data_IF_897528812424
#
_entry.id   IF_897528812424
#
_cell.length_a   1.000
_cell.length_b   1.000
_cell.length_c   1.000
_cell.angle_alpha   90.00
_cell.angle_beta   90.00
_cell.angle_gamma   90.00
#
_symmetry.space_group_name_H-M   'P 1'
#
loop_
_entity.id
_entity.type
_entity.pdbx_description
1 polymer ?
#
# COMPACT_ATOMS: atom_id res chain seq x y z
N UNK A 1 14.99 7.67 -8.00
CA UNK A 1 14.78 6.17 -7.49
C UNK A 1 15.50 6.17 -6.29
N UNK A 2 15.37 7.49 -5.33
CA UNK A 2 16.11 7.45 -4.08
C UNK A 2 15.56 7.00 -2.92
N UNK A 3 14.27 7.35 -2.47
CA UNK A 3 13.06 6.58 -1.76
C UNK A 3 13.38 4.91 -1.97
N UNK A 4 13.29 4.86 -3.09
CA UNK A 4 13.11 3.28 -3.85
C UNK A 4 14.29 2.54 -3.58
N UNK A 5 15.46 3.47 -3.58
CA UNK A 5 17.07 2.41 -3.13
C UNK A 5 17.12 2.46 -1.97
N UNK A 6 17.12 3.53 -1.39
CA UNK A 6 16.84 3.64 0.44
C UNK A 6 16.67 2.50 1.02
N UNK A 7 15.32 2.17 0.29
CA UNK A 7 14.82 0.82 0.93
C UNK A 7 15.32 0.01 -0.08
N UNK A 8 16.00 -0.24 -1.36
CA UNK A 8 16.47 -1.38 -1.98
C UNK A 8 17.15 -1.86 -1.42
N UNK A 9 18.09 -1.47 -0.05
CA UNK A 9 18.89 -2.22 0.38
C UNK A 9 18.36 -2.98 1.82
N UNK A 10 17.43 -2.71 2.03
CA UNK A 10 16.52 -3.61 2.91
C UNK A 10 15.41 -4.50 1.83
N UNK A 11 15.44 -4.28 0.88
CA UNK A 11 14.68 -5.07 -0.07
C UNK A 11 15.03 -7.08 0.41
N UNK A 12 16.69 -6.60 0.50
CA UNK A 12 17.20 -8.17 0.12
C UNK A 12 17.06 -9.17 1.70
N UNK A 13 16.47 -8.35 2.34
CA UNK A 13 15.95 -9.63 3.95
C UNK A 13 15.18 -9.62 4.12
N UNK A 14 14.21 -9.16 4.05
CA UNK A 14 12.41 -9.05 4.51
C UNK A 14 11.07 -8.52 3.75
N UNK A 15 11.74 -7.38 2.47
CA UNK A 15 10.49 -6.95 1.97
C UNK A 15 10.51 -7.66 1.15
N UNK A 16 11.31 -8.40 0.25
CA UNK A 16 11.47 -8.98 -1.18
C UNK A 16 10.27 -10.23 -0.84
N UNK A 17 10.65 -11.07 0.37
CA UNK A 17 9.18 -12.18 0.45
C UNK A 17 7.53 -11.75 0.18
N UNK A 18 7.91 -10.40 0.88
CA UNK A 18 6.27 -9.47 0.80
C UNK A 18 6.18 -9.06 -0.53
N UNK A 19 6.66 -8.40 -1.29
CA UNK A 19 6.61 -8.24 -3.01
C UNK A 19 6.15 -9.86 -3.65
N UNK A 20 7.17 -10.93 -3.38
CA UNK A 20 6.82 -11.55 -3.99
C UNK A 20 5.18 -12.32 -3.85
N UNK A 21 4.73 -12.55 -2.62
CA UNK A 21 3.59 -12.92 -1.94
C UNK A 21 2.79 -11.99 -2.34
N UNK A 22 2.70 -10.96 -2.65
CA UNK A 22 2.05 -9.75 -3.17
C UNK A 22 1.51 -10.16 -4.52
N UNK A 23 3.06 -10.61 -5.39
CA UNK A 23 2.48 -10.77 -6.65
C UNK A 23 2.08 -12.08 -6.98
N UNK A 24 2.38 -13.01 -6.69
CA UNK A 24 1.89 -14.69 -5.93
C UNK A 24 -0.17 -14.15 -5.88
N UNK A 25 -0.31 -13.29 -4.85
CA UNK A 25 -1.53 -13.28 -4.53
C UNK A 25 -2.68 -12.71 -6.03
N UNK A 26 -1.83 -11.44 -6.58
CA UNK A 26 -1.95 -10.50 -7.66
C UNK A 26 -2.63 -11.50 -8.77
N UNK A 27 -1.47 -12.62 -9.30
CA UNK A 27 -1.50 -14.00 -10.01
C UNK A 27 -2.71 -14.51 -9.85
N UNK A 28 -2.66 -15.20 -8.63
CA UNK A 28 -4.21 -15.66 -8.41
C UNK A 28 -5.51 -15.18 -8.77
N UNK A 29 -5.38 -14.09 -8.20
CA UNK A 29 -6.63 -13.18 -8.25
C UNK A 29 -7.13 -12.84 -9.87
N UNK A 30 -5.86 -12.94 -10.52
CA UNK A 30 -6.09 -12.56 -12.14
C UNK A 30 -6.25 -13.75 -13.05
N UNK A 31 -5.65 -14.96 -12.90
CA UNK A 31 -6.22 -16.22 -13.25
C UNK A 31 -7.04 -16.98 -12.85
N UNK A 32 -7.86 -16.09 -11.76
CA UNK A 32 -9.05 -16.68 -10.96
C UNK A 32 -8.73 -18.35 -10.25
N UNK A 33 -7.60 -18.56 -9.96
CA UNK A 33 -7.32 -20.02 -9.70
C UNK A 33 -7.32 -19.62 -7.97
N UNK A 34 -8.59 -19.81 -7.62
CA UNK A 34 -8.68 -19.74 -6.26
C UNK A 34 -7.86 -21.44 -5.43
N UNK A 35 -8.28 -21.75 -5.62
CA UNK A 35 -7.70 -22.92 -4.78
C UNK A 35 -5.51 -22.92 -4.41
N UNK A 36 -5.43 -22.24 -5.48
CA UNK A 36 -3.98 -22.06 -4.60
C UNK A 36 -3.98 -21.19 -3.98
N UNK A 37 -5.10 -20.40 -3.69
CA UNK A 37 -4.96 -19.83 -2.22
C UNK A 37 -4.66 -20.43 -0.97
N UNK A 38 -4.92 -21.72 -0.94
CA UNK A 38 -5.12 -22.66 0.08
C UNK A 38 -3.83 -23.01 0.38
N UNK A 39 -2.63 -22.96 -0.39
CA UNK A 39 -1.12 -23.36 -0.17
C UNK A 39 -0.28 -22.19 0.05
N UNK A 40 -0.56 -21.15 -1.16
CA UNK A 40 -0.03 -20.02 -1.14
C UNK A 40 0.00 -18.93 0.20
N UNK A 41 -1.91 -18.74 0.78
CA UNK A 41 -1.77 -17.96 1.61
C UNK A 41 -1.06 -18.61 3.17
N UNK A 42 -1.44 -19.68 3.60
CA UNK A 42 -0.45 -19.85 4.59
C UNK A 42 1.02 -19.80 4.60
N UNK A 43 1.41 -20.06 3.66
CA UNK A 43 3.11 -19.74 3.23
C UNK A 43 3.24 -18.95 3.35
N UNK A 44 2.63 -17.67 2.95
CA UNK A 44 2.50 -16.06 3.05
C UNK A 44 2.26 -15.40 4.31
N UNK A 45 1.27 -15.94 5.05
CA UNK A 45 1.27 -16.19 6.53
C UNK A 45 2.49 -16.09 7.17
N UNK A 46 2.98 -17.32 7.18
CA UNK A 46 4.32 -17.76 7.98
C UNK A 46 5.32 -17.21 7.95
N UNK A 47 5.58 -16.52 6.83
CA UNK A 47 6.42 -15.57 6.61
C UNK A 47 6.25 -14.32 6.98
N UNK A 48 4.92 -13.51 6.41
CA UNK A 48 4.70 -12.11 7.26
C UNK A 48 3.38 -12.27 7.59
N UNK A 49 3.12 -11.95 8.66
CA UNK A 49 1.67 -12.00 9.50
C UNK A 49 0.42 -10.78 8.41
N UNK A 50 1.79 -9.61 8.01
CA UNK A 50 0.76 -8.37 7.49
C UNK A 50 -0.50 -9.20 6.06
N UNK A 51 -0.03 -10.46 5.71
CA UNK A 51 -0.66 -10.74 4.75
C UNK A 51 -1.97 -11.84 5.50
N UNK A 52 -2.16 -12.21 7.07
CA UNK A 52 -3.23 -12.12 7.61
C UNK A 52 -4.23 -11.16 7.34
N UNK A 53 -3.28 -10.03 8.01
CA UNK A 53 -4.67 -8.90 8.14
C UNK A 53 -5.18 -8.42 7.31
N UNK A 54 -3.80 -8.89 6.06
CA UNK A 54 -5.03 -8.08 4.27
C UNK A 54 -5.92 -9.01 4.23
N UNK A 55 -5.68 -10.48 4.58
CA UNK A 55 -6.84 -11.35 4.13
C UNK A 55 -8.11 -11.38 4.61
N UNK A 56 -8.15 -11.19 6.19
CA UNK A 56 -9.19 -10.70 7.34
C UNK A 56 -9.63 -9.48 6.82
N UNK A 57 -9.42 -8.37 6.38
CA UNK A 57 -9.46 -6.96 5.70
C UNK A 57 -10.61 -7.30 4.57
N UNK A 58 -9.85 -8.22 3.30
CA UNK A 58 -10.59 -8.46 2.10
C UNK A 58 -11.66 -9.13 2.61
N UNK A 59 -11.24 -10.37 3.75
CA UNK A 59 -12.91 -10.80 3.99
C UNK A 59 -13.85 -10.26 4.41
N UNK A 60 -13.94 -9.58 5.30
CA UNK A 60 -14.49 -8.45 5.78
C UNK A 60 -14.97 -7.56 4.53
N UNK A 61 -14.17 -6.85 3.93
CA UNK A 61 -15.04 -6.48 2.31
C UNK A 61 -15.96 -7.46 1.95
N UNK A 62 -15.52 -8.04 1.64
CA UNK A 62 -16.49 -9.44 0.82
C UNK A 62 -17.86 -9.70 1.97
N UNK A 63 -17.82 -9.26 3.10
CA UNK A 63 -19.14 -9.63 4.17
C UNK A 63 -20.22 -8.45 3.62
N UNK A 64 -19.44 -7.18 3.68
CA UNK A 64 -20.05 -6.01 3.90
C UNK A 64 -20.59 -5.72 2.25
N UNK A 65 -19.94 -6.05 0.92
CA UNK A 65 -19.79 -5.87 -0.29
C UNK A 65 -20.39 -7.12 -0.34
N UNK A 66 -21.26 -8.26 -0.56
CA UNK A 66 -21.03 -9.62 -1.14
C UNK A 66 -21.27 -9.47 -2.78
N UNK A 67 -20.30 -10.44 -2.77
CA UNK A 67 -20.68 -10.56 -4.40
C UNK A 67 -21.78 -10.44 -4.88
N UNK A 68 -22.33 -9.41 -5.88
CA UNK A 68 -23.28 -9.25 -6.40
C UNK A 68 -22.95 -10.43 -7.85
N UNK A 69 -23.34 -11.99 -7.57
CA UNK A 69 -23.33 -12.88 -8.38
C UNK A 69 -22.69 -13.49 -9.73
N UNK A 70 -21.56 -12.46 -9.80
CA UNK A 70 -20.44 -12.35 -10.72
C UNK A 70 -19.05 -12.56 -10.56
N UNK A 71 -18.59 -13.83 -10.31
CA UNK A 71 -17.46 -14.03 -10.75
C UNK A 71 -16.18 -13.87 -9.84
N UNK A 72 -15.56 -13.09 -8.44
CA UNK A 72 -14.73 -12.32 -7.55
C UNK A 72 -13.51 -13.51 -6.98
N UNK A 73 -14.74 -14.30 -6.05
CA UNK A 73 -13.75 -15.41 -5.61
C UNK A 73 -15.65 -15.50 -4.55
N UNK A 74 -15.74 -17.21 -4.32
CA UNK A 74 -16.87 -17.87 -3.26
C UNK A 74 -16.51 -17.28 -2.14
N UNK A 75 -16.82 -16.21 -1.49
CA UNK A 75 -17.13 -15.70 -0.11
C UNK A 75 -16.62 -16.67 1.08
N UNK A 76 -17.36 -18.27 1.26
CA UNK A 76 -16.96 -19.22 1.81
C UNK A 76 -15.74 -19.87 1.65
N UNK A 77 -15.36 -19.82 0.55
CA UNK A 77 -13.95 -20.29 0.33
C UNK A 77 -13.18 -19.38 1.03
N UNK A 78 -13.51 -17.91 0.62
CA UNK A 78 -11.81 -17.09 0.77
C UNK A 78 -11.88 -17.37 2.83
N UNK A 79 -13.12 -17.34 3.62
CA UNK A 79 -13.54 -17.43 4.68
C UNK A 79 -12.46 -18.98 4.85
N UNK A 80 -13.00 -19.76 4.55
CA UNK A 80 -12.23 -21.69 4.49
C UNK A 80 -10.59 -21.04 5.16
N UNK A 81 -9.82 -20.45 3.42
CA UNK A 81 -8.24 -20.25 3.42
C UNK A 81 -8.46 -19.32 4.70
N UNK A 82 -8.79 -18.10 5.37
CA UNK A 82 -8.33 -17.41 6.09
C UNK A 82 -8.23 -18.22 7.45
N UNK A 83 -9.63 -18.66 7.79
CA UNK A 83 -9.42 -20.17 8.84
C UNK A 83 -7.93 -20.88 9.11
N UNK A 84 -8.00 -21.46 7.38
CA UNK A 84 -6.77 -22.31 7.54
C UNK A 84 -5.14 -21.22 7.44
N UNK A 85 -5.37 -20.17 7.66
CA UNK A 85 -4.09 -19.43 8.13
C UNK A 85 -4.04 -19.29 9.38
N UNK A 86 -5.28 -19.07 10.02
CA UNK A 86 -5.08 -18.81 11.28
C UNK A 86 -5.12 -20.08 12.38
N UNK A 87 -5.34 -21.50 11.80
CA UNK A 87 -4.79 -22.49 12.30
C UNK A 87 -3.54 -22.95 12.29
N UNK A 88 -3.12 -22.78 10.76
CA UNK A 88 -1.21 -22.81 10.76
C UNK A 88 -0.82 -22.21 11.24
N UNK A 89 -1.03 -20.76 11.50
CA UNK A 89 -0.40 -19.43 12.31
C UNK A 89 0.26 -20.05 13.72
N UNK A 90 -1.24 -20.37 14.21
CA UNK A 90 -1.44 -20.78 15.79
C UNK A 90 -0.84 -22.09 16.05
N UNK A 91 -0.93 -22.94 15.15
CA UNK A 91 0.37 -24.29 15.37
C UNK A 91 1.38 -24.17 15.09
N UNK A 92 2.36 -23.36 14.01
CA UNK A 92 3.11 -23.33 14.26
C UNK A 92 3.86 -22.55 15.67
N UNK A 93 3.01 -21.22 15.92
CA UNK A 93 3.24 -21.02 16.74
C UNK A 93 3.56 -21.57 18.29
N UNK A 94 2.51 -22.19 18.39
CA UNK A 94 2.66 -23.62 19.78
C UNK A 94 3.62 -24.59 19.13
N UNK A 95 4.31 -24.83 18.46
CA UNK A 95 5.35 -25.86 17.95
C UNK A 95 6.96 -25.01 18.49
N UNK A 96 6.99 -24.02 17.47
CA UNK A 96 8.13 -22.89 17.85
C UNK A 96 7.71 -21.84 18.26
N UNK A 97 7.76 -21.88 19.53
CA UNK A 97 7.47 -20.68 20.57
C UNK A 97 8.63 -19.99 20.17
N UNK A 98 8.52 -18.06 20.03
CA UNK A 98 9.35 -17.01 19.71
C UNK A 98 10.09 -17.04 20.95
N UNK A 99 11.13 -17.68 20.79
CA UNK A 99 12.12 -17.51 22.22
C UNK A 99 12.55 -16.40 22.44
N UNK A 100 12.24 -15.50 23.63
CA UNK A 100 12.46 -14.18 24.31
C UNK A 100 11.55 -13.25 23.40
N UNK A 101 10.31 -13.35 23.13
CA UNK A 101 9.25 -12.27 22.57
C UNK A 101 8.61 -11.82 23.87
N UNK A 102 8.95 -10.46 23.71
CA UNK A 102 8.08 -10.19 25.46
C UNK A 102 6.56 -10.48 25.07
N UNK A 103 5.74 -10.12 26.23
CA UNK A 103 4.29 -10.24 26.38
C UNK A 103 3.70 -9.36 25.23
N UNK A 104 4.41 -8.28 24.97
CA UNK A 104 3.97 -7.05 24.27
C UNK A 104 4.28 -7.12 22.98
N UNK A 105 4.67 -8.07 22.04
CA UNK A 105 4.40 -8.90 20.56
C UNK A 105 3.56 -9.56 20.31
N UNK A 106 2.03 -8.66 20.91
CA UNK A 106 0.60 -9.34 20.26
C UNK A 106 0.55 -8.17 19.57
N UNK A 107 0.24 -8.74 18.24
CA UNK A 107 -0.03 -7.88 16.97
C UNK A 107 -0.84 -6.40 17.51
N UNK A 108 -2.03 -6.84 17.88
CA UNK A 108 -3.26 -6.28 18.22
C UNK A 108 -2.87 -5.51 19.38
N UNK A 109 -2.18 -5.48 20.16
CA UNK A 109 -1.61 -4.33 21.45
C UNK A 109 -0.67 -3.46 20.75
N UNK A 110 -0.22 -3.86 20.00
CA UNK A 110 0.71 -3.27 18.57
C UNK A 110 -0.26 -2.13 18.02
N UNK A 111 -1.15 -2.66 17.28
CA UNK A 111 -1.92 -1.72 16.50
C UNK A 111 -2.39 -1.15 17.45
N UNK A 112 -3.39 -1.38 18.56
CA UNK A 112 -4.17 -0.58 19.43
C UNK A 112 -2.96 0.52 20.25
N UNK A 113 -1.93 0.24 20.54
CA UNK A 113 -0.84 1.35 20.90
C UNK A 113 -0.71 2.63 20.01
N UNK A 114 -0.13 1.86 18.78
CA UNK A 114 0.35 2.76 17.67
C UNK A 114 -1.28 3.82 17.13
N UNK A 115 -2.26 3.09 17.47
CA UNK A 115 -3.53 3.58 17.31
C UNK A 115 -4.23 4.80 17.95
N UNK A 116 -3.81 4.22 19.74
CA UNK A 116 -3.90 5.81 21.02
C UNK A 116 -2.31 6.51 20.59
N UNK A 117 -1.27 6.25 20.17
CA UNK A 117 -0.29 7.41 19.80
C UNK A 117 -0.69 7.84 18.50
N UNK A 118 -1.29 7.87 17.32
CA UNK A 118 -1.84 8.03 16.29
C UNK A 118 -2.47 9.23 16.80
N UNK A 119 -3.78 9.06 17.51
CA UNK A 119 -4.84 9.66 18.00
C UNK A 119 -4.03 10.85 19.11
N UNK A 120 -3.23 10.77 20.07
CA UNK A 120 -2.70 11.57 20.51
C UNK A 120 -1.59 12.38 20.05
N UNK A 121 -1.36 12.16 18.70
CA UNK A 121 -0.33 13.35 17.84
C UNK A 121 -0.56 13.41 16.91
N UNK A 122 -1.74 14.12 16.51
CA UNK A 122 -2.31 14.32 15.04
C UNK A 122 -0.99 14.65 14.23
N UNK A 123 0.24 15.10 14.33
CA UNK A 123 1.11 15.48 13.39
C UNK A 123 1.81 14.01 12.94
N UNK A 124 1.21 12.90 13.29
CA UNK A 124 1.96 11.70 12.53
C UNK A 124 0.68 11.47 11.69
N UNK A 125 -0.81 11.48 11.70
CA UNK A 125 -1.74 11.65 11.09
C UNK A 125 -1.21 12.38 9.24
N UNK A 126 -0.74 13.66 9.83
CA UNK A 126 -0.06 14.39 8.36
C UNK A 126 0.90 13.81 7.95
N UNK A 127 2.13 13.68 8.47
CA UNK A 127 3.00 13.02 7.92
C UNK A 127 2.98 11.23 7.05
N UNK A 128 1.80 10.57 8.16
CA UNK A 128 1.57 9.41 6.88
C UNK A 128 0.72 9.84 6.12
N UNK A 129 -0.07 11.16 5.54
CA UNK A 129 -0.34 11.71 4.58
C UNK A 129 0.69 12.15 2.95
N UNK A 130 1.82 12.42 3.81
CA UNK A 130 2.56 13.28 2.93
C UNK A 130 3.81 12.02 2.84
N UNK A 131 3.93 11.04 3.64
CA UNK A 131 4.72 9.41 3.42
C UNK A 131 3.64 9.00 2.04
N UNK A 132 2.35 8.97 1.93
CA UNK A 132 1.68 8.64 0.81
C UNK A 132 2.24 9.41 -0.59
N UNK A 133 2.53 10.58 -0.32
CA UNK A 133 2.97 11.79 -1.27
C UNK A 133 4.56 11.51 -1.70
N UNK A 134 5.31 11.21 -0.82
CA UNK A 134 6.60 10.79 -1.33
C UNK A 134 6.42 9.51 -2.17
N UNK A 135 5.78 8.50 -1.73
CA UNK A 135 5.96 7.03 -2.21
C UNK A 135 5.30 6.67 -3.44
N UNK A 136 4.24 7.64 -3.30
CA UNK A 136 3.65 7.70 -4.83
C UNK A 136 3.37 8.83 -6.05
N UNK A 137 4.66 9.38 -5.22
CA UNK A 137 4.59 11.12 -5.70
C UNK A 137 3.13 11.53 -6.32
N UNK A 138 2.70 11.88 -7.63
CA UNK A 138 1.87 12.57 -8.10
C UNK A 138 0.77 11.02 -8.81
N UNK A 139 1.50 10.47 -8.84
CA UNK A 139 0.49 9.27 -9.27
C UNK A 139 -0.35 8.65 -8.42
N UNK A 140 -0.36 9.30 -7.20
CA UNK A 140 -1.41 9.17 -6.20
C UNK A 140 -2.97 9.80 -6.74
N UNK A 141 -2.71 10.92 -6.97
CA UNK A 141 -3.64 11.81 -8.23
C UNK A 141 -4.41 11.42 -8.61
N UNK A 142 -3.48 10.49 -9.94
CA UNK A 142 -4.01 10.23 -10.80
C UNK A 142 -4.80 8.57 -10.89
N UNK A 143 -4.70 7.97 -9.20
CA UNK A 143 -5.59 7.27 -9.13
C UNK A 143 -7.20 7.78 -8.52
N UNK A 144 -6.68 9.13 -7.87
CA UNK A 144 -7.96 9.69 -7.56
C UNK A 144 -8.97 10.27 -8.40
N UNK A 145 -8.43 10.74 -9.59
CA UNK A 145 -8.81 11.43 -10.58
C UNK A 145 -9.39 10.20 -11.59
N UNK A 146 -8.85 8.91 -11.82
CA UNK A 146 -9.23 8.02 -12.48
C UNK A 146 -10.60 7.38 -11.95
N UNK A 147 -11.12 7.84 -10.61
CA UNK A 147 -12.28 7.58 -9.80
C UNK A 147 -13.62 7.63 -10.46
N UNK A 148 -13.66 8.70 -11.20
CA UNK A 148 -15.09 9.32 -11.43
C UNK A 148 -15.66 8.21 -12.27
N UNK A 149 -15.36 7.19 -12.49
CA UNK A 149 -16.26 6.42 -13.21
C UNK A 149 -15.99 4.46 -12.80
N UNK A 150 -14.59 4.00 -13.01
CA UNK A 150 -14.32 2.87 -12.51
C UNK A 150 -14.31 2.24 -10.76
N UNK A 151 -14.47 2.68 -9.62
CA UNK A 151 -14.35 2.39 -8.35
C UNK A 151 -15.84 1.55 -8.18
N UNK A 152 -16.79 2.32 -8.54
CA UNK A 152 -18.30 1.16 -7.97
C UNK A 152 -18.47 -0.18 -9.33
N UNK A 153 -17.73 -0.57 -10.43
CA UNK A 153 -17.52 -1.07 -11.30
C UNK A 153 -17.03 -2.45 -10.41
N UNK A 154 -18.07 -3.22 -10.35
CA UNK A 154 -17.96 -4.83 -9.39
C UNK A 154 -16.56 -5.42 -10.30
N UNK A 155 -15.48 -5.77 -9.97
CA UNK A 155 -14.28 -6.75 -10.35
C UNK A 155 -13.59 -5.89 -10.04
N UNK A 156 -11.87 -6.86 -10.39
CA UNK A 156 -10.38 -6.14 -10.09
C UNK A 156 -10.28 -4.50 -9.96
N UNK A 157 -10.22 -3.70 -10.37
CA UNK A 157 -10.40 -2.55 -10.06
C UNK A 157 -11.03 -1.95 -8.93
N UNK A 158 -12.01 -2.66 -8.23
CA UNK A 158 -12.76 -2.70 -6.65
C UNK A 158 -11.88 -3.11 -5.64
N UNK A 159 -11.52 -4.49 -5.97
CA UNK A 159 -10.98 -5.09 -4.99
C UNK A 159 -9.10 -4.65 -4.89
N UNK A 160 -8.90 -4.87 -5.53
CA UNK A 160 -7.22 -3.51 -5.57
C UNK A 160 -7.28 -2.27 -5.02
N UNK A 161 -8.69 -1.76 -5.44
CA UNK A 161 -8.34 -0.41 -4.32
C UNK A 161 -8.93 -0.47 -2.77
N UNK A 162 -9.71 -1.49 -3.39
CA UNK A 162 -10.12 -1.91 -1.23
C UNK A 162 -8.30 -2.56 -0.67
N UNK A 163 -7.49 -3.38 -1.64
CA UNK A 163 -6.33 -4.07 -0.64
C UNK A 163 -5.44 -2.67 -0.61
N UNK A 164 -5.31 -1.35 -1.58
CA UNK A 164 -4.36 -0.55 -2.09
C UNK A 164 -4.66 0.03 -0.38
N UNK A 165 -6.37 0.34 -0.40
CA UNK A 165 -6.96 1.32 1.28
C UNK A 165 -6.13 0.51 2.42
N UNK A 166 -6.64 -0.93 2.26
CA UNK A 166 -5.90 -1.49 3.53
C UNK A 166 -4.41 -1.44 4.14
N UNK A 167 -3.57 -1.65 2.79
CA UNK A 167 -2.35 -1.12 3.18
C UNK A 167 -2.05 0.33 3.75
N UNK A 168 -2.44 1.40 2.86
CA UNK A 168 -2.30 2.38 3.22
C UNK A 168 -3.11 2.99 4.93
N UNK A 169 -3.97 2.27 5.57
CA UNK A 169 -4.62 2.27 6.47
C UNK A 169 -3.78 1.40 7.38
N UNK A 170 -2.84 0.48 7.21
CA UNK A 170 -1.71 -0.21 8.21
C UNK A 170 -0.68 0.58 8.17
N UNK A 171 -0.11 0.93 6.77
CA UNK A 171 0.38 2.26 7.15
C UNK A 171 0.01 3.23 8.07
N UNK A 172 -0.57 3.98 8.01
CA UNK A 172 -0.68 4.92 8.96
C UNK A 172 -1.04 4.47 10.68
N UNK A 173 -1.46 3.40 10.86
CA UNK A 173 -1.42 2.44 11.93
C UNK A 173 -0.45 2.08 12.38
N UNK A 174 0.66 1.99 11.56
CA UNK A 174 2.12 1.43 12.11
C UNK A 174 3.35 2.60 12.60
N UNK A 175 2.68 3.31 12.47
CA UNK A 175 3.50 4.43 13.54
C UNK A 175 5.12 5.29 11.96
N UNK A 176 5.78 4.69 12.81
CA UNK A 176 7.13 5.46 12.61
C UNK A 176 7.79 5.17 11.29
N UNK A 177 7.40 4.19 10.53
CA UNK A 177 8.03 3.63 8.99
C UNK A 177 6.72 3.36 8.26
N UNK A 178 5.84 4.76 8.55
CA UNK A 178 4.09 4.20 7.25
C UNK A 178 5.07 4.43 6.07
N UNK A 179 6.27 5.61 5.52
CA UNK A 179 6.14 6.06 4.24
C UNK A 179 7.01 3.86 3.46
N UNK A 180 7.97 3.45 4.50
CA UNK A 180 8.04 1.61 4.33
C UNK A 180 6.82 1.06 3.44
N UNK A 181 5.82 1.15 5.09
CA UNK A 181 4.58 0.21 4.58
C UNK A 181 3.85 0.37 3.34
N UNK A 182 3.81 1.71 3.05
CA UNK A 182 3.00 2.22 2.06
C UNK A 182 4.04 1.89 0.77
N UNK A 183 5.37 1.77 0.61
CA UNK A 183 6.07 1.13 -0.75
C UNK A 183 5.81 -0.46 -0.38
N UNK A 184 5.00 -1.26 -0.01
CA UNK A 184 4.65 -2.73 0.32
C UNK A 184 3.43 -2.35 -0.42
N UNK A 185 2.19 -1.62 -0.75
CA UNK A 185 1.51 -1.44 -0.99
C UNK A 185 1.69 -1.58 -2.63
N UNK A 186 3.04 -1.04 -2.99
CA UNK A 186 3.08 -0.43 -4.12
C UNK A 186 2.70 -1.66 -5.64
N UNK A 187 3.09 -2.96 -5.72
CA UNK A 187 2.19 -4.41 -6.26
C UNK A 187 0.87 -4.10 -6.57
N UNK A 188 0.01 -3.88 -5.31
CA UNK A 188 -1.50 -3.40 -5.69
C UNK A 188 -1.54 -2.20 -6.60
N UNK A 189 -0.96 -1.42 -5.88
CA UNK A 189 -1.48 0.12 -6.29
C UNK A 189 -0.89 0.36 -8.03
N UNK A 190 0.14 -0.37 -8.53
CA UNK A 190 0.43 -0.26 -9.68
C UNK A 190 -0.26 -1.31 -10.60
N UNK A 191 -0.71 -2.21 -10.01
CA UNK A 191 -1.29 -2.97 -11.00
C UNK A 191 -2.94 -2.30 -10.66
N UNK A 192 -3.72 -1.51 -9.73
CA UNK A 192 -4.96 -1.16 -9.63
C UNK A 192 -4.57 0.55 -10.84
N UNK A 193 -3.46 0.98 -11.08
CA UNK A 193 -3.18 2.13 -11.79
C UNK A 193 -3.19 1.39 -13.27
N UNK A 194 -2.61 0.50 -13.56
CA UNK A 194 -2.26 -0.15 -14.85
C UNK A 194 -4.03 -0.90 -15.21
N UNK A 195 -5.06 -1.58 -14.32
CA UNK A 195 -6.11 -1.58 -14.44
C UNK A 195 -7.01 -0.95 -14.81
N UNK A 196 -6.92 0.46 -14.15
CA UNK A 196 -7.87 2.26 -14.37
C UNK A 196 -6.90 2.46 -15.18
N UNK A 197 -5.91 2.91 -15.64
CA UNK A 197 -4.82 3.51 -16.51
C UNK A 197 -5.36 2.84 -18.18
N UNK A 198 -5.95 2.52 -18.25
CA UNK A 198 -6.16 1.49 -19.91
C UNK A 198 -7.47 2.97 -20.14
N UNK A 199 -8.41 3.48 -19.64
CA UNK A 199 -8.81 4.34 -19.48
C UNK A 199 -8.90 5.54 -19.87
N UNK A 200 -7.38 5.78 -19.23
CA UNK A 200 -6.57 6.92 -18.91
C UNK A 200 -5.59 7.72 -19.98
N UNK A 201 -5.36 8.49 -20.85
CA UNK A 201 -4.60 8.98 -21.60
C UNK A 201 -3.13 9.34 -21.01
N UNK A 202 -2.66 8.48 -22.04
CA UNK A 202 -1.09 8.33 -21.38
C UNK A 202 0.06 9.72 -21.34
N UNK A 203 -0.69 10.68 -21.48
CA UNK A 203 -0.65 12.14 -21.57
C UNK A 203 -0.23 12.59 -20.01
N UNK A 204 -1.11 11.44 -18.93
CA UNK A 204 -1.58 11.93 -18.00
C UNK A 204 -0.63 11.54 -17.01
N UNK A 205 -0.34 9.78 -17.56
CA UNK A 205 0.79 9.19 -16.81
C UNK A 205 2.08 9.51 -16.82
N UNK A 206 1.92 10.23 -17.94
CA UNK A 206 3.22 10.86 -18.32
C UNK A 206 3.65 12.22 -17.67
N UNK A 207 2.32 12.96 -17.33
CA UNK A 207 2.52 14.20 -16.86
C UNK A 207 2.98 13.81 -15.09
N UNK A 208 1.84 12.53 -14.97
CA UNK A 208 1.91 12.37 -13.12
C UNK A 208 3.37 12.15 -13.07
N UNK A 209 4.26 10.89 -13.85
CA UNK A 209 5.46 10.94 -13.80
C UNK A 209 6.72 11.36 -13.79
N UNK A 210 6.36 12.79 -14.75
CA UNK A 210 7.22 13.84 -14.71
C UNK A 210 7.23 14.80 -13.48
N UNK A 211 6.11 14.70 -12.77
CA UNK A 211 5.47 15.42 -11.56
C UNK A 211 5.97 14.69 -10.61
N UNK A 212 5.93 13.01 -10.34
CA UNK A 212 6.84 12.76 -9.40
C UNK A 212 8.06 12.33 -9.11
N UNK A 213 8.75 13.40 -10.45
CA UNK A 213 10.39 13.13 -9.67
C UNK A 213 11.65 14.03 -9.05
N UNK A 214 10.35 15.06 -8.43
CA UNK A 214 11.44 15.25 -7.36
C UNK A 214 10.46 14.90 -6.38
N UNK A 215 9.52 14.42 -5.87
CA UNK A 215 9.22 13.49 -4.79
C UNK A 215 10.29 12.25 -4.78
N UNK A 216 10.47 11.18 -5.68
CA UNK A 216 11.43 10.71 -6.17
C UNK A 216 13.03 10.62 -5.81
N UNK A 217 13.00 11.69 -5.68
CA UNK A 217 14.17 12.83 -5.52
C UNK A 217 15.39 11.70 -6.67
N UNK A 218 15.31 11.91 -7.58
CA UNK A 218 16.20 11.08 -8.17
C UNK A 218 17.57 11.57 -8.79
N UNK A 219 17.60 13.10 -8.48
CA UNK A 219 19.01 13.29 -8.99
C UNK A 219 19.52 14.10 -7.09
N UNK A 220 18.75 13.27 -6.31
CA UNK A 220 19.59 13.24 -4.84
C UNK A 220 20.78 12.01 -4.84
N UNK A 221 21.44 12.47 -4.30
CA UNK A 221 22.61 11.18 -3.67
C UNK A 221 22.27 10.92 -2.21
N UNK A 222 21.92 9.40 -2.53
CA UNK A 222 21.54 8.69 -1.45
C UNK A 222 22.68 8.59 -0.42
N UNK A 223 22.91 9.17 0.77
CA UNK A 223 23.83 8.72 1.91
C UNK A 223 23.62 7.70 2.12
N UNK A 224 25.16 6.82 2.41
CA UNK A 224 25.03 5.30 3.05
C UNK A 224 24.48 5.32 4.04
N UNK A 225 23.54 4.39 4.47
CA UNK A 225 22.60 4.24 5.88
C UNK A 225 23.55 3.69 6.86
N UNK A 226 24.97 2.87 6.55
CA UNK A 226 25.62 2.54 7.35
C UNK A 226 26.17 3.72 7.84
N UNK A 227 26.98 4.91 7.16
CA UNK A 227 27.56 5.44 7.76
C UNK A 227 26.91 7.11 7.88
N UNK A 228 25.49 7.40 7.01
CA UNK A 228 25.22 8.57 7.37
C UNK A 228 23.88 8.75 7.47
N UNK A 229 23.41 8.02 9.00
CA UNK A 229 22.01 7.68 9.73
C UNK A 229 21.06 8.76 9.62
N UNK A 230 21.67 9.72 10.28
CA UNK A 230 21.22 11.24 9.77
C UNK A 230 20.90 11.96 8.79
N UNK A 231 21.46 12.07 8.01
CA UNK A 231 21.27 12.32 6.27
C UNK A 231 20.17 11.04 5.73
N UNK A 232 20.60 10.01 6.21
CA UNK A 232 19.80 9.12 5.76
C UNK A 232 18.22 9.09 6.25
N UNK A 233 17.82 9.58 7.26
CA UNK A 233 16.77 9.52 8.05
C UNK A 233 15.70 11.14 7.59
N UNK A 234 16.50 12.21 6.83
CA UNK A 234 15.88 13.45 6.14
C UNK A 234 15.39 12.78 4.75
N UNK A 235 15.68 11.20 4.55
CA UNK A 235 14.48 10.74 2.88
C UNK A 235 13.41 10.45 3.43
N UNK A 236 13.08 10.20 4.69
CA UNK A 236 11.71 9.58 5.21
C UNK A 236 10.92 10.53 5.72
N UNK A 237 9.69 11.20 5.80
CA UNK A 237 8.86 12.32 5.83
C UNK A 237 8.71 12.74 7.29
N UNK A 238 8.72 10.95 7.67
CA UNK A 238 8.37 11.39 9.42
C UNK A 238 9.54 12.18 9.72
N UNK A 239 10.76 11.99 10.08
CA UNK A 239 11.80 12.92 10.00
C UNK A 239 12.24 13.84 9.72
N UNK A 240 11.64 14.61 8.59
CA UNK A 240 12.01 15.86 8.04
C UNK A 240 11.50 16.82 8.72
N UNK A 241 12.24 17.92 8.37
CA UNK A 241 11.61 19.11 9.45
C UNK A 241 10.25 20.08 8.81
N UNK A 242 9.56 20.36 10.34
CA UNK A 242 8.56 20.77 9.36
C UNK A 242 8.08 22.13 8.34
N UNK A 243 8.83 22.85 8.14
CA UNK A 243 8.86 23.51 7.18
C UNK A 243 9.23 22.62 5.34
N UNK A 244 10.26 21.66 5.63
CA UNK A 244 10.36 20.63 4.41
C UNK A 244 8.99 20.07 3.88
N UNK A 245 8.65 19.71 5.44
CA UNK A 245 7.19 18.78 4.92
C UNK A 245 6.51 19.81 4.33
N UNK A 246 5.96 20.97 4.56
CA UNK A 246 5.11 21.87 4.09
C UNK A 246 5.37 22.03 2.68
N UNK A 247 6.68 22.24 2.12
CA UNK A 247 6.54 22.65 1.04
C UNK A 247 6.85 21.37 0.34
N UNK A 248 6.95 20.24 0.82
CA UNK A 248 6.09 18.93 -0.09
C UNK A 248 4.72 18.92 -0.10
N UNK A 249 4.40 19.32 0.85
CA UNK A 249 2.91 19.46 1.26
C UNK A 249 2.12 20.01 0.20
N UNK A 250 2.83 21.52 0.03
CA UNK A 250 2.21 22.38 -0.86
C UNK A 250 2.46 21.82 -2.79
N UNK A 251 3.97 21.37 -2.91
CA UNK A 251 4.12 20.84 -3.54
C UNK A 251 3.31 19.69 -4.38
N UNK A 252 2.69 18.66 -3.44
CA UNK A 252 1.69 17.64 -3.77
C UNK A 252 0.64 18.16 -4.37
N UNK A 253 -0.14 19.07 -3.68
CA UNK A 253 -1.58 19.65 -4.18
C UNK A 253 -1.11 20.99 -5.23
N UNK A 254 -0.28 21.53 -5.54
CA UNK A 254 -0.08 21.89 -6.78
C UNK A 254 -0.43 20.51 -8.11
N UNK A 255 0.46 19.37 -7.68
CA UNK A 255 0.60 18.41 -8.50
C UNK A 255 -0.92 17.77 -8.84
N UNK A 256 -1.56 17.82 -7.35
CA UNK A 256 -2.78 17.43 -7.79
C UNK A 256 -3.76 18.30 -8.47
N UNK A 257 -3.67 19.99 -8.34
CA UNK A 257 -4.15 21.40 -9.13
C UNK A 257 -4.18 20.89 -10.92
N UNK A 258 -2.62 20.55 -11.07
CA UNK A 258 -2.11 20.37 -12.14
C UNK A 258 -3.03 19.23 -13.01
N UNK A 259 -2.71 18.60 -12.26
CA UNK A 259 -3.22 17.16 -12.94
C UNK A 259 -5.15 17.09 -13.68
N UNK A 260 -5.67 17.66 -11.90
CA UNK A 260 -6.85 17.83 -12.13
C UNK A 260 -7.13 19.47 -13.67
N UNK A 261 -6.47 19.77 -13.67
CA UNK A 261 -6.89 21.13 -14.75
C UNK A 261 -6.68 20.58 -16.52
N UNK A 262 -5.64 19.52 -16.16
CA UNK A 262 -5.54 18.54 -17.44
C UNK A 262 -6.33 17.57 -17.43
N UNK A 263 -7.33 17.04 -16.55
CA UNK A 263 -8.53 16.03 -17.10
C UNK A 263 -9.72 17.09 -17.27
N UNK A 264 -10.16 17.67 -16.37
CA UNK A 264 -11.15 18.85 -16.82
C UNK A 264 -11.16 19.09 -18.21
N UNK A 265 -9.90 20.15 -18.59
CA UNK A 265 -9.81 20.37 -19.88
C UNK A 265 -10.29 19.25 -21.42
N UNK A 266 -9.93 18.05 -20.99
CA UNK A 266 -10.42 16.83 -21.82
C UNK A 266 -11.70 16.34 -21.64
N UNK A 267 -12.26 16.63 -21.05
CA UNK A 267 -13.57 15.98 -20.34
C UNK A 267 -14.35 16.60 -21.58
N UNK A 268 -14.29 18.58 -21.55
CA UNK A 268 -15.24 19.14 -22.22
C UNK A 268 -14.80 19.07 -23.54
N UNK A 269 -13.99 18.58 -24.53
CA UNK A 269 -13.61 18.03 -25.59
C UNK A 269 -14.57 16.70 -26.07
N UNK A 270 -14.76 16.38 -25.44
CA UNK A 270 -15.44 14.99 -25.40
C UNK A 270 -16.79 15.13 -25.33
N UNK A 271 -18.17 15.43 -26.51
CA UNK A 271 -19.25 14.93 -25.68
C UNK A 271 -19.77 13.77 -26.08
N UNK A 272 -20.24 13.56 -24.69
CA UNK A 272 -20.98 12.60 -24.39
C UNK A 272 -22.24 11.81 -25.62
#
# INVERSE_FOLDING_TARGET
MGIVRLNALDYLTVDVAVYFWAVVWLWIIHLKKWHWLWVAAPLACLHKEVFLALMIWVALALLIFPPCRAHWMPWREYWGVVLVCVLVLGWVSHQLPATGAPLHSNPVFTLLFYTKKMLLHPTRLWNGLLALATTFGALSWVLVFAKRTTLWQWGLPFWMGWLVIAHWLLALLAGDETTRIYFLSFPFAATWAAVVGKKTPWRLWVAAWLLSLPWLRVLGTIPERAIFWEAAHTWYVEFMPWGTQMGWAAYWLFCGGALWWFFEAKLRKTPL
#
